data_IF_425434759224
#
_entry.id   IF_425434759224
#
_cell.length_a   1.000
_cell.length_b   1.000
_cell.length_c   1.000
_cell.angle_alpha   90.00
_cell.angle_beta   90.00
_cell.angle_gamma   90.00
#
_symmetry.space_group_name_H-M   'P 1'
#
loop_
_entity.id
_entity.type
_entity.pdbx_description
1 polymer ?
#
# COMPACT_ATOMS: atom_id res chain seq x y z
N UNK A 1 -4.11 10.06 -7.40
CA UNK A 1 -4.07 9.30 -6.50
C UNK A 1 -3.81 8.10 -7.36
N UNK A 2 -3.60 6.90 -7.24
CA UNK A 2 -3.58 5.80 -8.28
C UNK A 2 -4.59 5.10 -8.04
N UNK A 3 -5.32 4.66 -8.72
CA UNK A 3 -6.84 4.66 -9.53
C UNK A 3 -5.94 3.49 -10.94
N UNK A 4 -6.77 1.99 -10.83
CA UNK A 4 -6.91 1.55 -12.27
C UNK A 4 -7.52 2.69 -13.66
N UNK A 5 -6.84 2.50 -14.68
CA UNK A 5 -7.23 3.27 -16.02
C UNK A 5 -8.61 2.69 -16.62
N UNK A 6 -8.34 1.76 -16.24
CA UNK A 6 -9.58 0.74 -16.86
C UNK A 6 -10.62 -0.53 -16.34
N UNK A 7 -11.33 -0.74 -16.25
CA UNK A 7 -11.69 -2.32 -15.49
C UNK A 7 -12.54 -3.11 -16.28
N UNK A 8 -12.15 -4.14 -16.45
CA UNK A 8 -13.52 -5.27 -17.13
C UNK A 8 -14.27 -5.14 -16.18
N UNK A 9 -14.72 -4.66 -14.58
CA UNK A 9 -15.69 -4.63 -13.82
C UNK A 9 -15.59 -3.56 -13.57
N UNK A 10 -16.34 -2.58 -12.92
CA UNK A 10 -16.37 -1.18 -12.44
C UNK A 10 -16.54 -1.78 -10.93
N UNK A 11 -17.04 -2.85 -10.40
CA UNK A 11 -17.59 -3.04 -8.87
C UNK A 11 -17.13 -4.37 -8.53
N UNK A 12 -16.56 -4.94 -7.46
CA UNK A 12 -16.07 -5.92 -7.17
C UNK A 12 -16.58 -6.47 -5.81
N UNK A 13 -16.71 -7.94 -5.60
CA UNK A 13 -16.74 -7.96 -4.04
C UNK A 13 -15.59 -7.53 -2.98
N UNK A 14 -15.32 -7.18 -2.11
CA UNK A 14 -14.44 -7.18 -1.37
C UNK A 14 -13.85 -8.30 -0.93
N UNK A 15 -14.50 -9.60 -0.57
CA UNK A 15 -13.76 -10.76 0.06
C UNK A 15 -12.66 -10.69 1.34
N UNK A 16 -12.26 -11.58 1.31
CA UNK A 16 -11.16 -11.56 2.59
C UNK A 16 -9.49 -11.93 2.04
N UNK A 17 -8.72 -11.42 3.08
CA UNK A 17 -7.56 -11.49 2.32
C UNK A 17 -7.11 -12.75 3.33
N UNK A 18 -6.44 -13.80 2.40
CA UNK A 18 -6.26 -15.17 2.92
C UNK A 18 -4.96 -15.18 3.08
N UNK A 19 -4.09 -15.76 3.78
CA UNK A 19 -2.49 -16.27 3.45
C UNK A 19 -1.81 -15.48 3.66
N UNK A 20 -0.39 -16.06 3.51
CA UNK A 20 1.03 -15.46 3.40
C UNK A 20 1.06 -14.76 1.78
N UNK A 21 1.86 -13.79 1.62
CA UNK A 21 1.85 -12.89 -0.07
C UNK A 21 3.32 -14.03 -0.21
N UNK A 22 2.65 -14.97 -1.92
CA UNK A 22 3.60 -15.59 -2.21
C UNK A 22 4.21 -14.69 -3.31
N UNK A 23 4.03 -13.60 -4.21
CA UNK A 23 4.60 -12.78 -4.98
C UNK A 23 4.88 -11.69 -3.65
N UNK A 24 5.94 -10.87 -4.66
CA UNK A 24 5.76 -9.43 -3.79
C UNK A 24 6.74 -9.47 -2.34
N UNK A 25 7.36 -10.81 -2.08
CA UNK A 25 7.73 -10.92 -0.51
C UNK A 25 9.25 -10.43 -0.82
N UNK A 26 9.69 -10.37 -1.71
CA UNK A 26 11.25 -9.95 -1.37
C UNK A 26 11.70 -8.24 -1.99
N UNK A 27 12.96 -7.34 -2.20
CA UNK A 27 13.52 -6.59 -2.33
C UNK A 27 13.54 -6.82 -3.71
N UNK A 28 13.26 -6.17 -4.75
CA UNK A 28 13.59 -6.43 -6.33
C UNK A 28 14.47 -5.12 -6.34
N UNK A 29 14.02 -4.07 -6.17
CA UNK A 29 14.43 -2.47 -7.09
C UNK A 29 15.00 -1.96 -5.86
N UNK A 30 14.88 -1.56 -4.89
CA UNK A 30 15.41 -0.94 -3.48
C UNK A 30 16.59 -1.74 -2.73
N UNK A 31 17.38 -1.14 -1.84
CA UNK A 31 17.82 -1.59 -0.94
C UNK A 31 17.21 -1.83 0.29
N UNK A 32 16.27 -1.37 1.19
CA UNK A 32 15.40 -0.70 1.84
C UNK A 32 14.26 -1.15 1.63
N UNK A 33 13.00 -1.76 2.38
CA UNK A 33 11.97 -1.18 1.92
C UNK A 33 10.95 -1.96 3.07
N UNK A 34 9.29 -1.94 2.97
CA UNK A 34 8.31 -1.81 4.18
C UNK A 34 7.59 -2.90 3.79
N UNK A 35 8.26 -3.99 4.89
CA UNK A 35 6.98 -4.67 4.69
C UNK A 35 5.63 -5.31 4.98
N UNK A 36 4.78 -5.67 5.13
CA UNK A 36 3.48 -6.38 5.68
C UNK A 36 3.66 -7.27 6.89
N UNK A 37 3.32 -6.72 7.95
CA UNK A 37 2.92 -7.60 9.40
C UNK A 37 1.74 -8.30 9.06
N UNK A 38 0.51 -8.15 8.84
CA UNK A 38 -0.56 -8.41 8.93
C UNK A 38 -1.32 -8.11 7.40
N UNK A 39 -2.60 -8.72 7.51
CA UNK A 39 -3.43 -8.40 6.15
C UNK A 39 -3.96 -7.15 6.36
N UNK A 40 -4.60 -6.41 5.44
CA UNK A 40 -5.34 -5.42 5.21
C UNK A 40 -6.03 -4.37 4.12
N UNK A 41 -6.75 -4.08 3.36
CA UNK A 41 -6.54 -2.74 2.89
C UNK A 41 -6.30 -1.87 2.64
N UNK A 42 -5.37 -1.31 1.95
CA UNK A 42 -4.36 -0.07 1.90
C UNK A 42 -5.17 0.90 1.35
N UNK A 43 -6.06 1.68 1.56
CA UNK A 43 -6.68 2.59 0.24
C UNK A 43 -6.04 3.42 -0.27
N UNK A 44 -5.98 4.28 -1.35
CA UNK A 44 -5.36 4.90 -2.20
C UNK A 44 -4.65 6.28 -1.59
N UNK A 45 -5.43 6.61 -0.36
CA UNK A 45 -5.26 8.03 -0.03
C UNK A 45 -3.63 6.99 1.15
N UNK A 46 -4.23 6.37 1.82
CA UNK A 46 -2.84 5.88 2.35
C UNK A 46 -1.73 5.52 1.76
N UNK A 47 -1.80 4.78 0.51
CA UNK A 47 -0.61 4.71 0.23
C UNK A 47 -0.20 6.26 -0.80
N UNK A 48 -1.03 7.46 -0.97
CA UNK A 48 -0.44 8.54 -1.27
C UNK A 48 0.50 9.19 -0.04
N UNK A 49 -0.37 9.41 0.97
CA UNK A 49 0.05 9.86 2.44
C UNK A 49 1.72 9.59 2.81
N UNK A 50 1.61 7.93 2.76
CA UNK A 50 2.69 7.27 2.70
C UNK A 50 4.11 7.52 1.91
N UNK A 51 3.57 7.58 0.44
CA UNK A 51 4.51 8.56 -0.01
C UNK A 51 5.08 9.37 -0.06
N UNK A 52 4.00 10.63 0.32
CA UNK A 52 4.56 11.97 0.48
C UNK A 52 5.22 11.84 1.67
N UNK A 53 5.28 11.59 3.18
CA UNK A 53 5.91 10.90 4.09
C UNK A 53 7.65 11.03 3.71
N UNK A 54 7.42 9.59 2.97
CA UNK A 54 8.49 8.70 3.07
C UNK A 54 9.90 10.39 2.04
N UNK A 55 9.11 10.36 0.47
CA UNK A 55 9.40 11.29 0.10
C UNK A 55 10.05 12.97 0.57
N UNK A 56 9.22 13.25 1.63
CA UNK A 56 9.69 14.16 2.46
C UNK A 56 10.73 14.35 3.73
N UNK A 57 10.70 12.77 4.10
CA UNK A 57 11.82 12.75 4.75
C UNK A 57 13.28 12.74 4.28
N UNK A 58 13.19 11.98 2.91
CA UNK A 58 14.36 11.87 1.96
C UNK A 58 14.68 12.99 0.96
N UNK A 59 14.30 13.82 1.41
CA UNK A 59 14.67 15.55 0.99
C UNK A 59 14.75 15.58 -0.44
N UNK A 60 13.64 14.62 -1.40
CA UNK A 60 14.20 14.49 -2.64
C UNK A 60 14.87 13.69 -2.89
N UNK A 61 16.14 12.92 -2.55
CA UNK A 61 17.10 12.14 -2.64
C UNK A 61 16.55 10.97 -3.27
N UNK A 62 17.62 9.99 -3.77
CA UNK A 62 17.26 8.70 -4.17
C UNK A 62 15.81 7.95 -4.70
N UNK A 63 15.68 6.92 -4.36
CA UNK A 63 14.06 6.69 -5.48
C UNK A 63 12.97 5.97 -4.61
N UNK A 64 12.17 6.07 -5.04
CA UNK A 64 10.79 5.58 -3.95
C UNK A 64 9.98 4.93 -5.03
N UNK A 65 9.75 3.36 -4.98
CA UNK A 65 8.94 2.38 -5.52
C UNK A 65 7.59 2.29 -4.56
N UNK A 66 6.70 1.84 -5.30
CA UNK A 66 5.14 1.71 -5.03
C UNK A 66 5.28 0.18 -5.43
N UNK A 67 4.88 -0.95 -4.25
CA UNK A 67 4.64 -2.17 -4.76
C UNK A 67 3.62 -2.25 -4.78
N UNK A 68 2.72 -2.11 -4.45
CA UNK A 68 1.07 -2.15 -4.20
C UNK A 68 0.39 -1.44 -5.12
N UNK A 69 -0.82 -1.21 -5.66
CA UNK A 69 -1.24 -1.17 -6.45
C UNK A 69 -2.83 -1.20 -5.98
N UNK A 70 -3.73 -0.03 -6.13
CA UNK A 70 -5.47 0.15 -5.31
C UNK A 70 -6.48 -0.20 -6.35
N UNK A 71 -6.32 -1.51 -6.84
CA UNK A 71 -6.88 -2.23 -7.82
C UNK A 71 -8.33 -2.72 -7.38
N UNK A 72 -8.88 -2.61 -5.82
CA UNK A 72 -9.99 -2.92 -5.34
C UNK A 72 -10.96 -1.92 -5.26
N UNK A 73 -11.91 -1.70 -6.11
CA UNK A 73 -13.11 -0.46 -5.74
C UNK A 73 -13.71 -0.79 -4.20
N UNK A 74 -14.20 -0.11 -3.31
CA UNK A 74 -14.78 -0.24 -2.57
C UNK A 74 -16.11 0.60 -2.31
N UNK A 75 -17.19 0.00 -2.16
CA UNK A 75 -18.54 0.56 -2.16
C UNK A 75 -19.35 0.96 -0.89
N UNK A 76 -19.72 2.39 -1.12
CA UNK A 76 -20.81 2.65 -0.09
C UNK A 76 -22.04 3.48 -0.42
N UNK A 77 -22.95 3.13 0.46
CA UNK A 77 -24.42 3.54 0.16
C UNK A 77 -23.87 4.98 1.05
N UNK A 78 -25.03 5.87 0.58
CA UNK A 78 -25.28 7.18 1.92
C UNK A 78 -26.11 6.38 2.61
N UNK A 79 -26.01 6.83 3.89
CA UNK A 79 -26.95 6.70 4.87
C UNK A 79 -28.50 6.38 5.17
N UNK A 80 -28.64 7.89 3.36
CA UNK A 80 -30.34 7.70 3.49
C UNK A 80 -30.82 6.84 2.32
N UNK A 81 -30.03 6.15 1.72
CA UNK A 81 -30.45 4.96 0.80
C UNK A 81 -30.47 3.91 1.88
N UNK A 82 -31.92 3.33 1.64
CA UNK A 82 -32.98 2.34 1.83
C UNK A 82 -31.90 0.53 1.62
N UNK A 83 -31.47 -0.15 2.51
CA UNK A 83 -30.47 -0.95 1.78
C UNK A 83 -30.90 -2.24 0.42
N UNK A 84 -30.61 -3.00 0.09
CA UNK A 84 -31.01 -3.61 -0.46
C UNK A 84 -31.55 -3.55 -2.21
N UNK A 85 -31.18 -1.71 -2.79
CA UNK A 85 -31.69 -1.40 -3.91
C UNK A 85 -30.53 -1.76 -4.26
N UNK A 86 -29.52 -2.69 -4.44
CA UNK A 86 -28.27 -2.76 -5.47
C UNK A 86 -26.90 -2.11 -4.86
N UNK A 87 -25.75 -2.42 -5.57
CA UNK A 87 -24.41 -2.14 -5.11
C UNK A 87 -24.48 -0.70 -4.66
N UNK A 88 -23.57 0.15 -4.04
CA UNK A 88 -23.60 1.29 -3.68
C UNK A 88 -22.36 2.16 -5.09
N UNK A 89 -22.17 3.79 -4.90
CA UNK A 89 -21.27 3.92 -5.80
C UNK A 89 -19.56 3.47 -5.47
N UNK A 90 -18.77 3.98 -6.03
CA UNK A 90 -17.21 3.56 -5.91
C UNK A 90 -17.26 4.39 -4.97
N UNK A 91 -16.61 4.60 -3.54
CA UNK A 91 -16.24 5.26 -2.88
C UNK A 91 -14.93 5.41 -2.87
N UNK A 92 -13.69 4.69 -2.38
CA UNK A 92 -12.38 4.59 -3.19
C UNK A 92 -11.68 2.92 -3.41
N UNK A 93 -10.75 3.73 -4.05
CA UNK A 93 -10.02 2.09 -4.16
C UNK A 93 -8.51 2.30 -3.24
N UNK A 94 -8.72 0.71 -3.08
CA UNK A 94 -8.13 0.22 -2.42
C UNK A 94 -7.12 -1.32 -2.76
N UNK A 95 -5.88 -1.20 -1.74
CA UNK A 95 -5.00 -2.74 -2.46
C UNK A 95 -5.24 -3.46 -1.28
N UNK A 96 -5.36 -5.25 -1.83
CA UNK A 96 -5.81 -6.71 -1.29
C UNK A 96 -3.95 -6.25 -0.78
N UNK A 97 -3.22 -6.18 0.71
CA UNK A 97 -2.31 -6.60 1.00
C UNK A 97 -2.22 -7.80 2.00
N UNK A 98 -1.48 -8.79 1.90
CA UNK A 98 -1.34 -9.77 2.41
C UNK A 98 0.05 -9.86 3.43
N UNK A 99 0.09 -10.56 4.29
CA UNK A 99 1.47 -10.65 5.51
C UNK A 99 2.50 -11.30 4.56
N UNK A 100 3.96 -10.43 4.71
CA UNK A 100 4.89 -10.93 3.91
C UNK A 100 5.02 -9.78 2.96
N UNK A 101 4.54 -8.85 2.36
CA UNK A 101 4.30 -8.43 1.13
C UNK A 101 5.12 -6.85 1.26
N UNK A 102 5.49 -6.71 0.67
CA UNK A 102 6.55 -5.97 0.60
C UNK A 102 5.82 -4.16 -0.47
N UNK A 103 5.11 -3.25 0.50
CA UNK A 103 4.91 -2.16 -0.25
C UNK A 103 5.27 -1.39 -0.50
N UNK A 104 6.72 -0.74 0.09
CA UNK A 104 6.83 0.11 -0.73
C UNK A 104 8.91 -0.15 -0.59
N UNK A 105 9.68 0.37 -1.83
CA UNK A 105 10.99 0.02 -1.65
C UNK A 105 11.81 1.48 -1.95
N UNK A 106 12.85 1.50 -1.04
CA UNK A 106 13.63 2.59 -1.23
C UNK A 106 15.32 2.80 -1.45
N UNK A 107 15.78 3.34 -2.51
CA UNK A 107 16.99 3.48 -2.80
C UNK A 107 17.81 5.00 -2.74
N UNK A 108 19.44 4.90 -2.76
CA UNK A 108 20.08 6.08 -2.86
C UNK A 108 20.03 7.00 -1.48
N UNK A 109 19.97 5.94 -0.33
CA UNK A 109 19.85 7.36 1.03
C UNK A 109 20.77 6.39 1.98
N UNK A 110 21.50 6.24 2.88
CA UNK A 110 21.58 6.25 4.17
C UNK A 110 20.28 4.85 4.71
N UNK A 111 21.09 3.98 5.41
CA UNK A 111 20.13 3.46 6.39
C UNK A 111 19.32 4.33 7.27
N UNK A 112 20.22 5.13 8.04
CA UNK A 112 19.08 5.81 9.03
C UNK A 112 18.58 6.75 9.24
N UNK A 113 19.03 7.64 7.50
CA UNK A 113 17.54 7.87 6.39
C UNK A 113 16.46 6.98 6.15
N UNK A 114 16.50 5.98 5.19
CA UNK A 114 15.71 4.80 5.19
C UNK A 114 14.59 4.67 5.86
N UNK A 115 15.62 4.24 7.49
CA UNK A 115 14.65 3.94 8.85
C UNK A 115 13.69 4.72 9.29
N UNK A 116 14.42 5.96 9.04
CA UNK A 116 13.32 6.94 9.03
C UNK A 116 12.11 7.53 8.65
N UNK A 117 12.40 7.30 7.62
CA UNK A 117 11.32 7.79 6.25
C UNK A 117 10.62 6.83 6.50
N UNK A 118 10.82 5.70 6.35
CA UNK A 118 9.61 4.34 6.14
C UNK A 118 9.09 3.89 7.36
N UNK A 119 9.31 4.29 8.27
CA UNK A 119 9.22 4.75 10.04
C UNK A 119 7.78 5.94 9.51
N UNK A 120 8.03 6.53 9.20
CA UNK A 120 6.74 8.14 8.83
C UNK A 120 6.22 7.43 7.97
N UNK A 121 6.41 6.65 6.92
CA UNK A 121 5.57 6.49 5.61
C UNK A 121 4.28 5.06 6.46
N UNK A 122 5.06 4.39 7.42
CA UNK A 122 4.21 3.39 7.99
C UNK A 122 3.09 4.01 9.18
N UNK A 123 3.86 5.11 9.53
CA UNK A 123 2.52 5.49 10.76
C UNK A 123 1.04 6.49 9.91
N UNK A 124 1.50 6.45 8.42
CA UNK A 124 0.31 6.30 7.38
C UNK A 124 -0.60 5.57 6.90
N UNK A 125 -0.02 4.24 7.45
CA UNK A 125 -1.06 2.94 6.91
C UNK A 125 -1.51 2.01 8.33
N UNK A 126 -2.63 1.25 7.58
CA UNK A 126 -3.59 0.82 9.15
C UNK A 126 -2.77 -0.44 9.60
N UNK A 127 -1.56 -1.24 9.32
CA UNK A 127 -1.36 -1.90 9.38
C UNK A 127 0.32 -1.70 10.16
N UNK A 128 0.70 -3.13 10.69
CA UNK A 128 2.20 -2.89 11.50
C UNK A 128 2.79 -3.29 10.34
N UNK A 129 3.81 -2.98 10.35
CA UNK A 129 5.12 -3.27 9.04
C UNK A 129 6.11 -3.36 9.79
N UNK A 130 7.44 -3.32 9.32
CA UNK A 130 8.83 -4.49 9.52
C UNK A 130 10.06 -3.31 8.58
N UNK A 131 10.81 -2.52 8.72
CA UNK A 131 11.93 -2.19 7.81
C UNK A 131 12.82 -3.47 7.43
N UNK A 132 13.01 -4.04 5.99
CA UNK A 132 13.87 -4.92 5.45
C UNK A 132 14.73 -4.18 5.00
N UNK A 133 16.27 -4.84 4.47
CA UNK A 133 17.00 -4.30 3.69
C UNK A 133 17.86 -5.44 2.84
N UNK A 134 18.47 -5.22 2.25
CA UNK A 134 18.98 -6.36 1.47
C UNK A 134 20.09 -6.38 1.62
N UNK A 135 20.36 -7.72 1.80
CA UNK A 135 21.27 -8.40 2.36
C UNK A 135 22.31 -8.49 1.72
N UNK A 136 23.44 -7.66 1.65
CA UNK A 136 24.96 -8.26 0.56
C UNK A 136 25.43 -9.43 0.37
N UNK A 137 25.64 -10.05 -0.25
CA UNK A 137 26.15 -11.15 -0.58
C UNK A 137 27.70 -10.83 -0.85
#
# INVERSE_FOLDING_TARGET
MLQPKRTKFRKAFKGRIHGNSKGGSLLSFGTFGLKALEPERVTARQIEAARRAITRQMKRQGRVWIRIFPDLPVTAKPTEVRMGKGKGAIEYWAARVAPGRIMFEIDGVAEDVAREALRLGAAKLPIRTRFIQRIAE
#
